data_IF_131794148966
#
_entry.id   IF_131794148966
#
_cell.length_a   1.000
_cell.length_b   1.000
_cell.length_c   1.000
_cell.angle_alpha   90.00
_cell.angle_beta   90.00
_cell.angle_gamma   90.00
#
_symmetry.space_group_name_H-M   'P 1'
#
loop_
_entity.id
_entity.type
_entity.pdbx_description
1 polymer ?
#
# COMPACT_ATOMS: atom_id res chain seq x y z
N UNK A 1 13.93 14.03 3.68
CA UNK A 1 14.49 13.04 4.49
C UNK A 1 14.29 12.03 3.37
N UNK A 2 15.27 10.97 2.65
CA UNK A 2 15.29 10.57 1.74
C UNK A 2 16.12 9.10 2.52
N UNK A 3 16.17 7.67 1.63
CA UNK A 3 16.66 6.54 2.37
C UNK A 3 18.01 5.95 1.86
N UNK A 4 18.45 7.28 0.93
CA UNK A 4 19.74 6.57 -0.06
C UNK A 4 20.94 6.36 0.78
N UNK A 5 21.13 6.82 2.15
CA UNK A 5 22.02 6.64 2.80
C UNK A 5 21.74 5.05 3.85
N UNK A 6 20.93 5.43 3.58
CA UNK A 6 20.37 3.57 4.19
C UNK A 6 20.17 2.60 3.85
N UNK A 7 20.04 2.48 2.65
CA UNK A 7 20.44 1.54 1.21
C UNK A 7 21.58 1.18 1.02
N UNK A 8 22.42 2.35 1.22
CA UNK A 8 23.64 2.51 0.89
C UNK A 8 24.78 1.48 1.19
N UNK A 9 24.54 2.15 2.54
CA UNK A 9 25.33 1.66 3.84
C UNK A 9 24.60 -0.39 4.01
N UNK A 10 23.42 -0.72 4.00
CA UNK A 10 22.98 -1.83 3.63
C UNK A 10 23.77 -2.67 2.85
N UNK A 11 23.84 -2.05 1.29
CA UNK A 11 24.71 -2.79 0.98
C UNK A 11 26.69 -2.84 1.14
N UNK A 12 26.22 -2.53 2.36
CA UNK A 12 28.01 -2.19 2.54
C UNK A 12 28.87 -1.15 1.42
N UNK A 13 28.81 -0.20 1.10
CA UNK A 13 29.24 0.45 0.04
C UNK A 13 29.73 2.17 0.54
N UNK A 14 30.66 2.14 0.29
CA UNK A 14 31.51 3.31 0.30
C UNK A 14 30.23 4.54 -0.38
N UNK A 15 30.13 5.93 -0.40
CA UNK A 15 29.90 6.96 -0.96
C UNK A 15 30.87 7.07 -2.25
N UNK A 16 31.94 6.57 -2.68
CA UNK A 16 32.59 6.85 -3.55
C UNK A 16 32.12 5.15 -4.62
N UNK A 17 31.94 4.42 -4.17
CA UNK A 17 31.64 2.82 -4.95
C UNK A 17 30.38 3.42 -5.44
N UNK A 18 29.69 3.90 -4.83
CA UNK A 18 27.62 3.84 -5.33
C UNK A 18 27.97 5.23 -5.92
N UNK A 19 28.76 5.98 -6.04
CA UNK A 19 28.89 7.46 -6.80
C UNK A 19 29.57 6.81 -8.32
N UNK A 20 29.89 5.42 -8.81
CA UNK A 20 31.17 5.42 -9.45
C UNK A 20 30.17 3.98 -10.19
N UNK A 21 28.97 3.09 -9.25
CA UNK A 21 28.01 2.99 -9.93
C UNK A 21 26.89 3.42 -10.65
N UNK A 22 26.84 4.22 -10.31
CA UNK A 22 25.38 5.41 -10.80
C UNK A 22 25.91 6.18 -11.73
N UNK A 23 27.27 6.14 -11.78
CA UNK A 23 27.87 7.70 -13.19
C UNK A 23 28.12 9.28 -12.50
N UNK A 24 27.96 9.26 -11.37
CA UNK A 24 27.90 10.94 -10.70
C UNK A 24 28.84 10.75 -9.83
N UNK A 25 29.39 11.85 -9.17
CA UNK A 25 30.41 12.55 -7.97
C UNK A 25 30.27 11.84 -6.65
N UNK A 26 31.11 11.91 -5.77
CA UNK A 26 31.05 11.78 -4.77
C UNK A 26 30.47 12.42 -4.01
N UNK A 27 30.91 13.41 -4.15
CA UNK A 27 30.24 15.19 -3.61
C UNK A 27 28.26 14.83 -3.93
N UNK A 28 28.16 14.31 -5.20
CA UNK A 28 26.65 14.44 -5.85
C UNK A 28 25.88 13.23 -4.67
N UNK A 29 26.36 12.15 -4.43
CA UNK A 29 26.04 11.35 -3.32
C UNK A 29 25.92 11.73 -2.22
N UNK A 30 26.61 11.92 -1.53
CA UNK A 30 26.62 13.06 -0.27
C UNK A 30 26.32 14.16 0.09
N UNK A 31 25.56 15.23 -1.06
CA UNK A 31 24.62 15.78 -1.25
C UNK A 31 22.92 15.60 -1.07
N UNK A 32 22.51 14.25 -1.65
CA UNK A 32 21.73 13.65 -1.77
C UNK A 32 21.33 13.27 -0.17
N UNK A 33 22.23 11.90 0.01
CA UNK A 33 22.55 11.63 1.43
C UNK A 33 21.82 12.96 2.47
N UNK A 34 22.25 14.19 2.22
CA UNK A 34 22.11 14.89 3.26
C UNK A 34 21.35 16.11 3.23
N UNK A 35 20.33 15.66 2.17
CA UNK A 35 19.24 16.63 1.67
C UNK A 35 19.29 17.76 1.60
N UNK A 36 20.49 18.00 1.23
CA UNK A 36 21.08 19.39 0.60
C UNK A 36 20.93 19.80 -1.11
N UNK A 37 20.88 18.65 -1.95
CA UNK A 37 20.35 18.65 -3.03
C UNK A 37 18.91 17.71 -3.66
N UNK A 38 17.71 18.45 -4.16
CA UNK A 38 17.22 16.91 -4.68
C UNK A 38 17.26 15.67 -5.47
N UNK A 39 17.29 15.00 -5.68
CA UNK A 39 17.12 13.73 -6.75
C UNK A 39 16.37 13.71 -7.82
N UNK A 40 16.97 13.90 -8.59
CA UNK A 40 16.20 14.19 -10.09
C UNK A 40 15.79 12.74 -10.81
N UNK A 41 14.73 13.09 -11.57
CA UNK A 41 13.78 11.87 -11.60
C UNK A 41 14.45 10.66 -12.10
N UNK A 42 15.54 11.23 -12.87
CA UNK A 42 16.14 10.04 -13.33
C UNK A 42 17.27 9.17 -12.65
N UNK A 43 17.72 9.70 -12.08
CA UNK A 43 18.74 9.32 -10.77
C UNK A 43 18.19 8.28 -9.49
N UNK A 44 16.83 9.15 -9.62
CA UNK A 44 16.12 8.53 -8.71
C UNK A 44 15.92 7.03 -9.06
N UNK A 45 14.93 6.94 -10.15
CA UNK A 45 15.11 5.34 -11.24
C UNK A 45 16.07 4.78 -11.14
N UNK A 46 16.94 5.59 -11.63
CA UNK A 46 18.26 4.37 -11.61
C UNK A 46 18.80 4.44 -10.04
N UNK A 47 19.03 5.06 -8.90
CA UNK A 47 19.29 4.35 -8.04
C UNK A 47 18.31 2.93 -7.37
N UNK A 48 16.77 3.33 -7.47
CA UNK A 48 16.06 2.41 -6.68
C UNK A 48 16.10 1.65 -7.54
N UNK A 49 16.31 1.18 -9.39
CA UNK A 49 16.92 -0.10 -9.56
C UNK A 49 18.04 -0.43 -9.26
N UNK A 50 18.94 -0.05 -8.66
CA UNK A 50 20.09 -0.57 -8.40
C UNK A 50 19.85 -1.22 -7.41
N UNK A 51 18.91 -0.77 -6.41
CA UNK A 51 18.88 -1.31 -4.43
C UNK A 51 17.55 -2.22 -4.87
N UNK A 52 16.93 -2.39 -5.89
CA UNK A 52 15.66 -3.09 -6.22
C UNK A 52 14.72 -2.75 -5.51
N UNK A 53 14.66 -1.46 -5.16
CA UNK A 53 13.40 -0.98 -4.21
C UNK A 53 12.08 -0.02 -5.33
N UNK A 54 11.32 0.32 -4.96
CA UNK A 54 9.86 1.46 -5.04
C UNK A 54 11.14 3.09 -5.26
N UNK A 55 10.82 3.53 -6.80
CA UNK A 55 11.18 5.27 -6.17
C UNK A 55 10.12 5.80 -5.02
N UNK A 56 9.27 5.83 -4.75
CA UNK A 56 8.76 6.53 -3.82
C UNK A 56 9.45 5.87 -2.27
N UNK A 57 10.01 4.63 -1.77
CA UNK A 57 10.71 3.84 -0.83
C UNK A 57 12.16 4.65 -0.64
N UNK A 58 12.37 4.93 -1.66
CA UNK A 58 13.88 5.44 -1.98
C UNK A 58 14.06 6.92 -1.90
N UNK A 59 12.96 7.53 -2.39
CA UNK A 59 12.71 9.23 -1.97
C UNK A 59 12.09 9.46 -0.54
N UNK A 60 11.92 8.51 0.29
CA UNK A 60 10.80 8.37 1.30
C UNK A 60 9.64 8.79 1.77
N UNK A 61 9.02 8.77 0.49
CA UNK A 61 7.33 8.85 0.36
C UNK A 61 6.88 7.79 0.84
N UNK A 62 7.20 6.45 0.80
CA UNK A 62 6.67 4.97 1.01
C UNK A 62 7.24 4.29 2.10
N UNK A 63 6.65 3.64 2.92
CA UNK A 63 7.11 2.98 3.80
C UNK A 63 7.38 1.19 3.30
N UNK A 64 6.78 0.88 2.52
CA UNK A 64 7.11 -0.86 1.65
C UNK A 64 8.08 -0.28 0.22
N UNK A 65 9.14 -1.08 0.95
CA UNK A 65 10.12 -1.31 -0.65
C UNK A 65 9.95 -2.10 -1.81
N UNK A 66 9.05 -2.65 -1.74
CA UNK A 66 8.75 -3.75 -2.96
C UNK A 66 8.28 -2.94 -4.40
N UNK A 67 9.39 -3.05 -4.61
CA UNK A 67 9.16 -2.24 -6.51
C UNK A 67 7.95 -2.74 -7.17
N UNK A 68 7.28 -3.03 -7.68
CA UNK A 68 6.02 -3.57 -8.47
C UNK A 68 6.71 -3.12 -10.52
N UNK A 69 6.26 -3.72 -11.21
CA UNK A 69 6.65 -3.91 -12.53
C UNK A 69 5.72 -3.03 -13.30
N UNK A 70 4.57 -3.08 -12.76
CA UNK A 70 3.78 -1.46 -13.48
C UNK A 70 3.68 -0.33 -12.51
N UNK A 71 4.83 -0.29 -11.59
CA UNK A 71 5.27 0.81 -11.37
C UNK A 71 5.59 2.36 -12.21
N UNK A 72 4.37 3.00 -11.77
CA UNK A 72 4.45 4.60 -12.63
C UNK A 72 5.38 5.83 -12.40
N UNK A 73 6.40 6.51 -12.31
CA UNK A 73 6.87 7.47 -11.69
C UNK A 73 7.08 8.43 -12.60
N UNK A 74 5.74 9.62 -12.47
CA UNK A 74 5.38 10.93 -12.79
C UNK A 74 5.93 11.98 -12.40
N UNK A 75 6.68 12.38 -13.34
CA UNK A 75 7.37 14.17 -12.46
C UNK A 75 6.76 15.69 -13.24
N UNK A 76 6.50 16.35 -11.82
CA UNK A 76 5.83 17.49 -12.93
C UNK A 76 6.96 18.59 -13.70
N UNK A 77 6.68 18.83 -14.44
CA UNK A 77 7.83 19.52 -15.13
C UNK A 77 7.74 21.22 -14.60
N UNK A 78 7.18 21.56 -13.84
CA UNK A 78 7.40 23.08 -13.28
C UNK A 78 7.44 22.78 -11.92
N UNK A 79 7.99 21.89 -11.19
CA UNK A 79 7.78 21.97 -9.57
C UNK A 79 9.12 20.95 -9.71
N UNK A 80 9.45 19.91 -10.62
CA UNK A 80 10.30 18.13 -10.71
C UNK A 80 9.67 17.57 -9.33
N UNK A 81 8.56 17.76 -8.94
CA UNK A 81 8.03 16.78 -7.91
C UNK A 81 7.84 15.44 -8.80
N UNK A 82 8.25 14.15 -7.54
CA UNK A 82 7.85 12.47 -8.19
C UNK A 82 6.60 12.54 -7.53
N UNK A 83 5.94 11.83 -8.56
CA UNK A 83 5.01 11.38 -7.64
C UNK A 83 5.08 9.51 -8.10
N UNK A 84 5.00 8.28 -7.43
CA UNK A 84 4.88 7.45 -7.67
C UNK A 84 3.44 6.95 -7.88
N UNK A 85 3.40 5.80 -8.78
CA UNK A 85 1.84 5.28 -8.36
C UNK A 85 2.07 3.44 -9.44
N UNK A 86 1.47 2.62 -8.93
CA UNK A 86 1.11 1.12 -8.76
C UNK A 86 -0.02 0.73 -8.24
N UNK A 87 -1.28 0.01 -9.96
CA UNK A 87 -2.19 -0.54 -9.21
C UNK A 87 -2.00 -1.78 -8.47
N UNK A 88 -1.16 -2.28 -8.52
CA UNK A 88 -0.79 -4.11 -7.76
C UNK A 88 -0.63 -3.48 -6.61
N UNK A 89 0.06 -2.25 -6.13
CA UNK A 89 0.64 -1.92 -4.64
C UNK A 89 -0.78 -1.21 -4.14
N UNK A 90 -1.67 -0.26 -4.50
CA UNK A 90 -3.27 0.04 -4.18
C UNK A 90 -4.07 -1.02 -4.01
N UNK A 91 -3.82 -2.39 -5.01
CA UNK A 91 -5.00 -3.48 -4.55
C UNK A 91 -4.48 -4.21 -3.34
N UNK A 92 -3.09 -4.50 -3.44
CA UNK A 92 -2.79 -4.95 -1.85
C UNK A 92 -2.91 -4.04 -0.86
N UNK A 93 -2.82 -3.00 -0.47
CA UNK A 93 -3.15 -1.65 0.28
C UNK A 93 -4.64 -1.85 0.78
N UNK A 94 -5.46 -1.84 -0.29
CA UNK A 94 -6.81 -2.17 -0.22
C UNK A 94 -7.33 -3.22 0.49
N UNK A 95 -6.43 -4.70 0.25
CA UNK A 95 -6.81 -5.77 0.92
C UNK A 95 -6.35 -5.93 2.27
N UNK A 96 -5.30 -5.17 2.84
CA UNK A 96 -4.59 -5.08 3.95
C UNK A 96 -5.71 -4.29 4.58
N UNK A 97 -5.65 -3.13 4.38
CA UNK A 97 -6.91 -2.33 4.98
C UNK A 97 -8.22 -3.00 4.76
N UNK A 98 -8.28 -4.00 4.56
CA UNK A 98 -9.70 -4.94 4.50
C UNK A 98 -9.95 -6.06 5.34
N UNK A 99 -8.79 -7.05 5.60
CA UNK A 99 -8.49 -7.75 6.58
C UNK A 99 -8.39 -7.12 7.97
N UNK A 100 -7.80 -6.29 7.89
CA UNK A 100 -7.54 -5.28 9.15
C UNK A 100 -8.76 -5.09 9.47
N UNK A 101 -9.81 -4.06 8.68
CA UNK A 101 -11.49 -3.96 9.29
C UNK A 101 -11.76 -5.10 9.86
N UNK A 102 -12.11 -6.12 8.80
CA UNK A 102 -12.45 -7.54 9.42
C UNK A 102 -11.67 -8.01 10.87
N UNK A 103 -10.58 -7.91 10.91
CA UNK A 103 -9.95 -8.47 11.77
C UNK A 103 -10.43 -7.32 13.08
N UNK A 104 -10.08 -6.36 13.13
CA UNK A 104 -10.09 -5.34 13.57
C UNK A 104 -12.12 -5.41 14.69
N UNK A 105 -12.62 -5.82 13.53
CA UNK A 105 -14.53 -5.66 14.14
C UNK A 105 -15.09 -7.32 14.57
N UNK A 106 -14.01 -8.11 14.46
CA UNK A 106 -14.48 -9.53 14.64
C UNK A 106 -15.17 -10.37 13.92
N UNK A 107 -15.54 -9.72 12.26
CA UNK A 107 -16.48 -10.03 11.69
C UNK A 107 -15.87 -11.52 11.08
N UNK A 108 -16.89 -12.30 11.03
CA UNK A 108 -16.35 -13.48 10.15
C UNK A 108 -17.27 -13.61 8.73
N UNK A 109 -16.86 -13.19 8.27
CA UNK A 109 -17.37 -13.82 6.67
C UNK A 109 -17.04 -14.76 5.41
N UNK A 110 -18.27 -15.50 5.27
CA UNK A 110 -18.07 -16.69 4.76
C UNK A 110 -18.02 -15.75 2.76
N UNK A 111 -16.91 -16.75 2.13
CA UNK A 111 -17.16 -16.57 0.76
C UNK A 111 -18.03 -16.18 0.17
N UNK A 112 -18.94 -16.63 0.18
CA UNK A 112 -20.93 -16.32 -0.46
C UNK A 112 -21.06 -14.56 0.17
N UNK A 113 -20.52 -14.48 1.51
CA UNK A 113 -20.44 -13.28 2.37
C UNK A 113 -20.04 -12.37 1.22
N UNK A 114 -18.47 -12.34 1.17
CA UNK A 114 -17.36 -11.48 0.61
C UNK A 114 -17.94 -11.54 -1.10
N UNK A 115 -18.53 -12.64 -1.94
CA UNK A 115 -18.97 -12.07 -2.72
C UNK A 115 -20.18 -11.91 -3.37
N UNK A 116 -21.17 -11.96 -2.05
CA UNK A 116 -22.60 -10.72 -2.04
C UNK A 116 -22.01 -8.75 -2.08
N UNK A 117 -20.94 -8.85 -1.18
CA UNK A 117 -20.68 -7.52 -0.26
C UNK A 117 -20.27 -6.93 -2.00
N UNK A 118 -19.40 -7.71 -2.60
CA UNK A 118 -18.73 -7.54 -3.96
C UNK A 118 -19.82 -7.12 -4.96
N UNK A 119 -20.66 -7.67 -4.91
CA UNK A 119 -21.44 -7.71 -6.20
C UNK A 119 -22.28 -6.41 -6.00
N UNK A 120 -22.95 -6.05 -4.12
CA UNK A 120 -23.56 -5.17 -4.14
C UNK A 120 -22.38 -3.59 -4.43
N UNK A 121 -21.54 -3.44 -4.16
CA UNK A 121 -20.65 -2.59 -4.07
C UNK A 121 -20.39 -2.28 -5.36
N UNK A 122 -20.26 -3.23 -6.41
CA UNK A 122 -19.95 -2.72 -8.12
C UNK A 122 -21.13 -2.28 -8.40
N UNK A 123 -22.43 -2.82 -7.83
CA UNK A 123 -23.86 -2.63 -8.79
C UNK A 123 -23.90 -0.98 -7.92
N UNK A 124 -23.84 -0.42 -7.07
CA UNK A 124 -23.82 0.86 -6.37
C UNK A 124 -22.40 2.00 -7.23
N UNK A 125 -21.60 1.08 -7.51
CA UNK A 125 -20.96 1.97 -8.51
C UNK A 125 -21.15 2.40 -9.99
N UNK A 126 -21.94 1.54 -10.69
CA UNK A 126 -22.40 1.11 -11.93
C UNK A 126 -24.01 1.68 -12.09
N UNK A 127 -24.62 2.25 -10.92
CA UNK A 127 -25.53 3.45 -11.51
C UNK A 127 -25.23 4.77 -10.93
N UNK A 128 -25.22 5.54 -12.07
CA UNK A 128 -25.09 7.19 -12.11
C UNK A 128 -23.56 7.82 -11.82
N UNK A 129 -23.21 8.43 -12.73
CA UNK A 129 -22.35 9.58 -13.11
C UNK A 129 -21.71 9.63 -11.98
N UNK A 130 -20.09 9.28 -11.39
CA UNK A 130 -19.14 9.79 -10.50
C UNK A 130 -19.37 10.79 -10.46
N UNK A 131 -19.68 10.92 -8.93
CA UNK A 131 -19.38 11.59 -7.51
C UNK A 131 -19.45 11.09 -6.18
N UNK A 132 -18.92 10.56 -5.84
CA UNK A 132 -18.07 9.28 -5.03
C UNK A 132 -16.70 9.91 -4.40
N UNK A 133 -16.14 10.80 -5.25
CA UNK A 133 -15.03 11.52 -4.70
C UNK A 133 -15.25 12.36 -3.24
N UNK A 134 -15.08 11.70 -2.01
CA UNK A 134 -15.41 12.97 -1.08
C UNK A 134 -16.08 12.77 0.12
N UNK A 135 -17.43 11.95 -0.02
CA UNK A 135 -18.16 11.95 1.19
C UNK A 135 -18.23 10.40 2.11
N UNK A 136 -17.43 10.26 3.10
CA UNK A 136 -17.63 9.28 3.91
C UNK A 136 -18.98 8.59 4.16
N UNK A 137 -19.21 7.44 3.95
CA UNK A 137 -20.21 6.90 4.35
C UNK A 137 -20.45 6.81 5.89
N UNK A 138 -21.47 7.49 6.25
CA UNK A 138 -21.52 7.36 8.00
C UNK A 138 -22.10 5.95 8.15
N UNK A 139 -21.05 4.86 8.37
CA UNK A 139 -21.59 3.44 8.64
C UNK A 139 -22.64 3.28 9.70
N UNK A 140 -22.84 4.05 9.94
CA UNK A 140 -24.18 4.58 11.32
C UNK A 140 -25.11 3.84 11.16
N UNK A 141 -25.56 2.72 10.22
CA UNK A 141 -26.87 1.86 10.04
C UNK A 141 -26.29 0.57 8.64
N UNK A 142 -24.76 0.06 8.44
CA UNK A 142 -24.41 -0.94 7.77
C UNK A 142 -23.91 -2.11 8.85
N UNK A 143 -23.56 -1.52 9.73
CA UNK A 143 -23.34 -2.87 10.96
C UNK A 143 -23.64 -2.18 12.63
N UNK A 144 -24.99 -2.96 12.39
CA UNK A 144 -25.36 -3.43 14.11
C UNK A 144 -23.84 -4.02 14.42
N UNK A 145 -23.04 -3.67 15.68
CA UNK A 145 -21.96 -4.15 16.46
C UNK A 145 -22.37 -5.07 16.59
N UNK A 146 -21.97 -6.41 16.39
CA UNK A 146 -22.11 -7.86 16.90
C UNK A 146 -21.68 -7.94 19.04
N UNK A 147 -22.67 -7.73 18.96
CA UNK A 147 -22.46 -7.60 20.44
C UNK A 147 -22.03 -8.95 21.43
N UNK A 148 -22.08 -9.79 20.90
CA UNK A 148 -21.77 -11.19 21.32
C UNK A 148 -21.40 -12.66 20.32
N UNK A 149 -20.63 -12.71 19.97
CA UNK A 149 -19.81 -13.63 18.98
C UNK A 149 -20.19 -14.72 19.50
N UNK A 150 -20.67 -15.30 20.66
CA UNK A 150 -21.25 -16.45 20.91
C UNK A 150 -22.75 -16.68 20.89
N UNK A 151 -24.10 -15.75 20.91
CA UNK A 151 -24.91 -15.13 19.93
C UNK A 151 -24.67 -16.01 18.29
N UNK A 152 -23.84 -15.06 17.96
CA UNK A 152 -24.11 -15.18 16.15
C UNK A 152 -23.15 -16.93 16.00
N UNK A 153 -22.65 -17.21 16.61
CA UNK A 153 -22.30 -18.54 16.57
C UNK A 153 -23.44 -19.53 16.81
N UNK A 154 -24.00 -19.37 17.78
CA UNK A 154 -25.68 -20.51 18.22
C UNK A 154 -26.17 -19.75 16.68
N UNK A 155 -26.97 -18.70 16.37
CA UNK A 155 -27.21 -18.38 15.39
C UNK A 155 -27.37 -19.21 13.92
N UNK A 156 -25.65 -19.15 13.71
CA UNK A 156 -25.00 -20.04 12.62
C UNK A 156 -25.24 -21.19 12.89
N UNK A 157 -25.35 -21.72 13.73
CA UNK A 157 -25.70 -23.82 13.71
C UNK A 157 -26.91 -23.95 13.23
N UNK A 158 -27.79 -22.42 14.03
CA UNK A 158 -29.59 -22.76 13.88
C UNK A 158 -29.61 -22.49 12.75
N UNK A 159 -29.15 -21.68 11.43
CA UNK A 159 -29.05 -21.96 10.19
C UNK A 159 -28.49 -22.54 9.35
N UNK A 160 -28.19 -24.10 9.54
CA UNK A 160 -27.28 -24.79 9.48
C UNK A 160 -26.06 -24.35 8.68
N UNK A 161 -24.99 -24.19 9.81
CA UNK A 161 -23.72 -23.56 9.57
C UNK A 161 -23.09 -24.66 10.44
N UNK A 162 -21.87 -25.63 9.83
CA UNK A 162 -21.39 -26.47 10.71
C UNK A 162 -19.64 -25.99 11.00
N UNK A 163 -19.71 -25.79 12.69
CA UNK A 163 -18.81 -25.35 12.83
C UNK A 163 -17.08 -26.80 12.95
N UNK A 164 -16.29 -26.73 12.14
CA UNK A 164 -15.02 -27.29 11.99
C UNK A 164 -14.39 -27.61 12.96
N UNK A 165 -14.50 -26.69 14.13
CA UNK A 165 -13.66 -26.88 15.09
C UNK A 165 -14.11 -27.96 16.12
N UNK A 166 -13.57 -28.89 16.22
CA UNK A 166 -13.60 -29.61 17.37
C UNK A 166 -13.55 -29.33 18.70
N UNK A 167 -14.03 -29.20 19.69
CA UNK A 167 -13.95 -28.93 20.57
C UNK A 167 -12.53 -29.64 21.52
N UNK A 168 -11.64 -29.11 21.89
CA UNK A 168 -10.54 -29.53 22.71
C UNK A 168 -10.57 -29.48 24.19
#
# INVERSE_FOLDING_TARGET
>A
MNRLKELRKEKKLTQEELASEIGVSKITILRWENGERQIKPDKAQALADHFGVSVGYLLGYETNPKKYDDELVLTNPRTSRIFTHSYKQEKEKVKDAFDNFVLENSLLLTDEQIQAFSSMIADLHTGADYKYFGQSIQADGLFEPVADLDSVLEQMKKDGYNSIFSDS
#
